data_IF_749785657387
#
_entry.id   IF_749785657387
#
_cell.length_a   1.000
_cell.length_b   1.000
_cell.length_c   1.000
_cell.angle_alpha   90.00
_cell.angle_beta   90.00
_cell.angle_gamma   90.00
#
_symmetry.space_group_name_H-M   'P 1'
#
loop_
_entity.id
_entity.type
_entity.pdbx_description
1 polymer ?
#
# COMPACT_ATOMS: atom_id res chain seq x y z
N UNK A 1 -9.55 -0.92 -4.18
CA UNK A 1 -8.35 -2.24 -4.55
C UNK A 1 -7.35 -2.37 -3.42
N UNK A 2 -7.06 -1.29 -2.53
CA UNK A 2 -5.88 -1.70 -1.57
C UNK A 2 -6.63 -2.94 -0.67
N UNK A 3 -7.53 -3.00 0.30
CA UNK A 3 -8.06 -4.24 0.82
C UNK A 3 -7.14 -5.25 0.17
N UNK A 4 -8.09 -5.80 -1.60
CA UNK A 4 -7.46 -7.11 -2.21
C UNK A 4 -6.38 -7.33 -1.98
N UNK A 5 -5.18 -5.98 -2.04
CA UNK A 5 -3.90 -6.27 -2.56
C UNK A 5 -3.52 -6.87 -0.92
N UNK A 6 -3.63 -5.93 -0.10
CA UNK A 6 -3.69 -6.31 1.60
C UNK A 6 -3.64 -7.85 2.01
N UNK A 7 -5.00 -8.29 1.53
CA UNK A 7 -5.41 -9.82 2.00
C UNK A 7 -4.47 -10.71 0.87
N UNK A 8 -4.25 -10.55 -0.11
CA UNK A 8 -3.43 -11.23 -1.03
C UNK A 8 -1.90 -11.40 -0.35
N UNK A 9 -1.41 -9.85 -0.60
CA UNK A 9 -0.19 -10.09 -0.35
C UNK A 9 0.44 -10.35 0.98
N UNK A 10 -0.42 -10.29 2.22
CA UNK A 10 0.51 -9.98 3.80
C UNK A 10 1.05 -11.62 3.90
N UNK A 11 -0.19 -12.46 3.32
CA UNK A 11 0.61 -14.10 3.65
C UNK A 11 1.86 -14.83 3.03
N UNK A 12 2.67 -13.86 2.18
CA UNK A 12 3.86 -13.92 1.61
C UNK A 12 4.75 -12.36 2.20
N UNK A 13 4.65 -11.81 3.57
CA UNK A 13 5.33 -11.26 4.32
C UNK A 13 5.64 -11.62 5.44
N UNK A 14 7.34 -11.84 5.75
CA UNK A 14 7.42 -11.80 6.97
C UNK A 14 7.86 -10.48 7.56
N UNK A 15 7.86 -10.54 8.98
CA UNK A 15 8.12 -9.90 9.88
C UNK A 15 9.46 -8.84 9.60
N UNK A 16 9.72 -7.21 9.17
CA UNK A 16 10.55 -6.21 8.20
C UNK A 16 10.09 -6.62 7.00
N UNK A 17 9.33 -7.78 6.37
CA UNK A 17 9.57 -6.98 4.73
C UNK A 17 8.36 -5.97 4.10
N UNK A 18 8.61 -5.62 3.05
CA UNK A 18 7.84 -4.49 2.06
C UNK A 18 6.59 -5.05 1.21
N UNK A 19 5.68 -4.86 1.27
CA UNK A 19 4.72 -4.49 0.25
C UNK A 19 4.56 -2.87 -0.67
N UNK A 20 4.98 -2.94 -1.31
CA UNK A 20 4.98 -1.88 -2.57
C UNK A 20 4.19 -1.72 -3.71
N UNK A 21 3.01 -1.47 -3.47
CA UNK A 21 1.66 -1.14 -4.12
C UNK A 21 1.54 0.32 -5.15
N UNK A 22 1.74 -0.15 -6.02
CA UNK A 22 1.68 0.94 -7.16
C UNK A 22 0.29 1.42 -7.39
N UNK A 23 -0.16 2.33 -7.16
CA UNK A 23 -1.31 3.05 -7.07
C UNK A 23 -1.96 4.68 -7.85
N UNK A 24 -3.34 4.75 -8.52
CA UNK A 24 -3.41 5.67 -9.21
C UNK A 24 -3.58 7.15 -8.04
N UNK A 25 -4.52 7.81 -8.38
CA UNK A 25 -5.04 9.48 -7.72
C UNK A 25 -5.83 8.72 -6.47
N UNK A 26 -6.44 8.05 -6.22
CA UNK A 26 -7.38 8.17 -5.32
C UNK A 26 -7.00 6.86 -3.94
N UNK A 27 -5.28 6.81 -4.12
CA UNK A 27 -5.22 6.35 -3.09
C UNK A 27 -5.17 6.99 -1.42
N UNK A 28 -5.13 7.87 -1.11
CA UNK A 28 -5.75 8.25 0.09
C UNK A 28 -6.84 7.96 0.76
N UNK A 29 -8.47 7.77 0.07
CA UNK A 29 -9.35 7.16 0.18
C UNK A 29 -9.43 5.62 0.37
N UNK A 30 -8.26 5.13 -0.63
CA UNK A 30 -8.26 3.52 -0.45
C UNK A 30 -7.43 3.07 1.04
N UNK A 31 -6.23 4.46 1.56
CA UNK A 31 -5.72 3.82 2.57
C UNK A 31 -6.78 4.09 3.89
N UNK A 32 -7.77 4.95 3.97
CA UNK A 32 -8.47 5.29 4.59
C UNK A 32 -9.43 4.69 5.17
N UNK A 33 -10.08 3.74 3.73
CA UNK A 33 -11.23 2.37 3.60
C UNK A 33 -10.46 1.44 4.34
N UNK A 34 -9.06 1.04 3.90
CA UNK A 34 -8.71 -0.15 4.46
C UNK A 34 -7.58 0.02 6.09
N UNK A 35 -7.73 1.33 6.73
CA UNK A 35 -7.28 1.30 7.87
C UNK A 35 -7.16 0.44 8.81
N UNK A 36 -8.51 -0.26 9.08
CA UNK A 36 -8.70 -1.21 10.02
C UNK A 36 -8.32 -2.88 9.57
N UNK A 37 -8.12 -3.16 8.45
CA UNK A 37 -7.42 -4.41 8.00
C UNK A 37 -5.78 -3.72 7.79
N UNK A 38 -5.39 -2.80 7.97
CA UNK A 38 -4.26 -2.64 7.68
C UNK A 38 -3.34 -2.94 9.19
N UNK A 39 -4.36 -2.84 10.00
CA UNK A 39 -3.97 -2.70 11.65
C UNK A 39 -4.29 -4.48 12.04
N UNK A 40 -4.99 -5.30 11.64
CA UNK A 40 -5.40 -6.62 11.64
C UNK A 40 -3.72 -7.41 10.71
N UNK A 41 -3.45 -7.22 10.28
CA UNK A 41 -2.25 -7.73 9.13
C UNK A 41 -0.75 -7.17 9.62
N UNK A 42 -1.25 -6.32 10.84
CA UNK A 42 -0.06 -5.16 11.39
C UNK A 42 0.94 -4.27 9.96
N UNK A 43 0.61 -4.07 9.08
CA UNK A 43 1.45 -3.55 7.97
C UNK A 43 1.11 -1.93 8.20
N UNK A 44 2.21 -1.20 8.40
CA UNK A 44 2.10 0.02 8.63
C UNK A 44 2.47 0.73 7.31
N UNK A 45 2.28 2.05 7.30
CA UNK A 45 2.45 2.58 5.89
C UNK A 45 4.22 3.05 5.92
N UNK A 46 5.17 2.85 5.77
CA UNK A 46 6.64 3.51 5.78
C UNK A 46 6.38 4.61 4.41
N UNK A 47 6.09 4.59 3.50
CA UNK A 47 6.47 5.50 2.58
C UNK A 47 5.10 5.98 1.66
N UNK A 48 4.90 6.80 1.14
CA UNK A 48 4.30 7.58 0.30
C UNK A 48 4.95 8.54 -0.59
N UNK A 49 5.52 7.77 -2.02
CA UNK A 49 5.74 8.64 -2.87
C UNK A 49 4.77 9.05 -3.95
N UNK A 50 4.70 10.27 -4.27
CA UNK A 50 3.46 11.13 -5.51
C UNK A 50 4.80 10.95 -6.72
N UNK A 51 4.22 10.42 -7.67
CA UNK A 51 5.34 10.79 -9.02
C UNK A 51 4.28 10.86 -10.05
N UNK A 52 4.66 11.38 -11.23
CA UNK A 52 3.88 11.49 -12.72
C UNK A 52 4.61 10.53 -13.55
N UNK A 53 4.09 9.81 -14.62
CA UNK A 53 4.65 9.13 -15.53
C UNK A 53 5.42 9.94 -16.70
N UNK A 54 6.42 9.41 -17.20
CA UNK A 54 5.98 10.33 -18.51
C UNK A 54 5.04 9.54 -19.03
N UNK A 55 4.98 10.77 -20.24
CA UNK A 55 4.19 10.62 -21.83
C UNK A 55 3.07 10.85 -21.45
N UNK A 56 2.10 10.82 -20.17
CA UNK A 56 0.91 10.37 -19.93
C UNK A 56 0.46 10.99 -18.48
N UNK A 57 -0.90 11.88 -18.80
CA UNK A 57 -1.35 12.27 -17.63
C UNK A 57 -1.55 11.47 -16.57
N UNK A 58 -1.54 11.83 -15.31
CA UNK A 58 -1.98 11.19 -14.31
C UNK A 58 -1.42 11.52 -13.01
N UNK A 59 -1.79 11.53 -11.86
CA UNK A 59 -0.80 11.61 -10.52
C UNK A 59 -0.93 9.96 -10.12
N UNK A 60 0.64 9.07 -10.27
CA UNK A 60 0.86 7.92 -8.94
C UNK A 60 1.37 7.98 -8.44
N UNK A 61 1.19 7.00 -7.63
CA UNK A 61 1.30 6.69 -5.65
C UNK A 61 2.38 5.12 -5.49
N UNK A 62 3.44 5.31 -5.43
CA UNK A 62 4.16 4.27 -4.33
C UNK A 62 4.01 4.51 -3.30
N UNK A 63 3.13 3.32 -2.83
CA UNK A 63 2.23 3.17 -1.38
C UNK A 63 3.21 2.08 -0.66
N UNK A 64 4.51 2.15 -0.28
CA UNK A 64 5.22 1.50 0.39
C UNK A 64 4.77 1.01 1.98
N UNK A 65 4.27 -0.43 2.50
CA UNK A 65 4.03 -0.77 3.33
C UNK A 65 5.07 -1.98 3.94
N UNK A 66 5.01 -1.59 5.66
CA UNK A 66 6.08 -2.74 6.19
C UNK A 66 5.29 -3.47 7.25
N UNK A 67 5.67 -4.90 7.03
CA UNK A 67 5.38 -5.63 7.81
C UNK A 67 6.10 -5.78 9.02
N UNK A 68 5.28 -5.12 10.30
CA UNK A 68 5.54 -5.20 11.59
C UNK A 68 6.09 -6.90 12.40
N UNK A 69 5.17 -7.54 12.19
CA UNK A 69 5.08 -8.48 12.78
C UNK A 69 4.65 -9.94 11.95
N UNK A 70 4.98 -11.05 11.89
CA UNK A 70 4.06 -12.46 11.29
C UNK A 70 3.21 -12.50 12.01
#
# INVERSE_FOLDING_TARGET
HLKKTLTICSSYLEAGGLLVAFKGSNVDREIEESEQLMKELHLNISNKVLYSLPETPGKRCLLILKKEKA
#
